data_IF_708867456470
#
_entry.id   IF_708867456470
#
_cell.length_a   1.000
_cell.length_b   1.000
_cell.length_c   1.000
_cell.angle_alpha   90.00
_cell.angle_beta   90.00
_cell.angle_gamma   90.00
#
_symmetry.space_group_name_H-M   'P 1'
#
loop_
_entity.id
_entity.type
_entity.pdbx_description
1 polymer ?
#
# COMPACT_ATOMS: atom_id res chain seq x y z
N UNK A 1 -15.80 -18.71 22.10
CA UNK A 1 -16.48 -19.32 21.86
C UNK A 1 -15.61 -20.42 21.39
N UNK A 2 -14.09 -20.51 21.61
CA UNK A 2 -13.28 -21.14 21.20
C UNK A 2 -13.26 -21.97 19.49
N UNK A 3 -14.17 -21.24 18.43
CA UNK A 3 -13.92 -21.25 17.09
C UNK A 3 -12.95 -21.31 16.35
N UNK A 4 -11.56 -20.31 17.17
CA UNK A 4 -10.48 -20.25 16.11
C UNK A 4 -9.72 -21.84 16.29
N UNK A 5 -8.94 -21.86 14.98
CA UNK A 5 -8.13 -23.72 14.65
C UNK A 5 -6.86 -23.23 15.54
N UNK A 6 -6.93 -23.72 16.55
CA UNK A 6 -5.46 -24.20 17.64
C UNK A 6 -4.43 -24.83 16.97
N UNK A 7 -4.72 -25.60 16.18
CA UNK A 7 -3.54 -26.20 15.33
C UNK A 7 -3.05 -25.35 14.73
N UNK A 8 -3.69 -24.67 14.11
CA UNK A 8 -3.25 -24.09 13.08
C UNK A 8 -2.18 -22.63 13.69
N UNK A 9 -2.80 -21.94 15.02
CA UNK A 9 -2.21 -21.32 15.32
C UNK A 9 -0.71 -21.88 15.80
N UNK A 10 -0.67 -22.65 16.75
CA UNK A 10 0.53 -23.33 17.36
C UNK A 10 1.56 -23.49 16.31
N UNK A 11 1.29 -24.12 15.02
CA UNK A 11 2.24 -24.13 14.05
C UNK A 11 2.61 -22.90 13.36
N UNK A 12 1.61 -22.05 12.89
CA UNK A 12 1.97 -21.00 12.10
C UNK A 12 1.58 -19.60 12.47
N UNK A 13 2.03 -19.23 13.62
CA UNK A 13 1.76 -17.97 14.81
C UNK A 13 2.65 -17.70 16.05
N UNK A 14 2.42 -16.88 16.33
CA UNK A 14 3.19 -16.26 17.45
C UNK A 14 2.26 -14.79 17.99
N UNK A 15 2.36 -14.83 19.29
CA UNK A 15 1.43 -13.54 20.05
C UNK A 15 -0.09 -13.77 20.38
N UNK A 16 -0.57 -15.08 20.07
CA UNK A 16 -1.85 -15.49 20.25
C UNK A 16 -2.67 -15.12 21.67
N UNK A 17 -2.19 -15.47 22.57
CA UNK A 17 -2.49 -15.35 23.95
C UNK A 17 -2.78 -13.71 24.29
N UNK A 18 -1.18 -13.50 23.71
CA UNK A 18 -1.51 -11.78 23.93
C UNK A 18 -2.74 -11.15 23.08
N UNK A 19 -3.15 -11.42 22.32
CA UNK A 19 -4.21 -10.61 20.99
C UNK A 19 -5.58 -11.21 21.85
N UNK A 20 -5.38 -12.69 22.42
CA UNK A 20 -6.61 -12.83 22.96
C UNK A 20 -7.20 -12.09 24.52
N UNK A 21 -6.06 -11.93 25.18
CA UNK A 21 -6.19 -11.42 26.40
C UNK A 21 -6.52 -9.32 25.88
N UNK A 22 -6.15 -8.74 25.03
CA UNK A 22 -6.31 -7.63 24.05
C UNK A 22 -7.72 -7.56 23.69
N UNK A 23 -8.16 -8.64 23.17
CA UNK A 23 -9.81 -8.01 22.78
C UNK A 23 -10.54 -8.79 23.74
N UNK A 24 -10.05 -9.39 25.20
CA UNK A 24 -11.23 -9.80 25.77
C UNK A 24 -12.49 -8.71 25.91
N UNK A 25 -12.26 -7.39 26.57
CA UNK A 25 -13.37 -6.79 26.71
C UNK A 25 -14.47 -6.16 25.00
N UNK A 26 -13.31 -6.59 24.25
CA UNK A 26 -14.16 -5.89 22.81
C UNK A 26 -15.71 -6.89 22.90
N UNK A 27 -16.17 -7.30 23.59
CA UNK A 27 -17.32 -7.84 23.48
C UNK A 27 -18.15 -7.22 22.39
N UNK A 28 -19.07 -8.57 21.62
CA UNK A 28 -19.99 -7.40 20.32
C UNK A 28 -21.22 -6.52 21.33
N UNK A 29 -21.55 -6.30 22.38
CA UNK A 29 -22.58 -5.80 23.21
C UNK A 29 -21.41 -4.19 23.24
N UNK A 30 -20.42 -4.36 24.00
CA UNK A 30 -19.20 -3.29 23.60
C UNK A 30 -19.43 -2.41 22.76
N UNK A 31 -18.69 -3.04 21.45
CA UNK A 31 -18.66 -2.67 20.13
C UNK A 31 -19.88 -1.82 19.16
N UNK A 32 -21.37 -2.76 19.50
CA UNK A 32 -22.37 -2.24 19.13
C UNK A 32 -22.79 -0.89 18.78
N UNK A 33 -22.58 -0.15 20.00
CA UNK A 33 -22.61 1.30 19.73
C UNK A 33 -21.72 1.91 18.82
N UNK A 34 -20.80 1.67 19.29
CA UNK A 34 -19.65 2.36 18.15
C UNK A 34 -19.34 1.86 16.76
N UNK A 35 -19.86 0.82 16.23
CA UNK A 35 -19.87 0.44 15.25
C UNK A 35 -21.04 0.32 14.39
N UNK A 36 -21.87 0.85 15.20
CA UNK A 36 -23.16 0.61 14.58
C UNK A 36 -23.75 -0.34 14.13
N UNK A 37 -23.47 -1.63 14.34
CA UNK A 37 -24.19 -2.96 14.34
C UNK A 37 -24.32 -3.72 15.26
N UNK A 38 -26.02 -4.31 15.43
CA UNK A 38 -26.35 -5.18 16.38
C UNK A 38 -25.42 -6.09 16.54
N UNK A 39 -25.18 -6.31 18.52
CA UNK A 39 -24.56 -7.44 18.99
C UNK A 39 -24.97 -8.84 17.80
N UNK A 40 -26.21 -9.28 17.84
CA UNK A 40 -26.05 -10.67 17.54
C UNK A 40 -25.58 -10.73 16.03
N UNK A 41 -25.83 -9.50 15.05
CA UNK A 41 -24.56 -9.41 13.53
C UNK A 41 -23.27 -9.49 13.58
N UNK A 42 -22.48 -9.23 14.66
CA UNK A 42 -21.39 -9.37 14.95
C UNK A 42 -20.89 -10.69 15.29
N UNK A 43 -21.77 -11.21 15.93
CA UNK A 43 -21.72 -13.11 16.42
C UNK A 43 -21.88 -13.71 14.80
N UNK A 44 -23.07 -13.46 14.44
CA UNK A 44 -23.39 -13.88 13.29
C UNK A 44 -22.02 -14.37 12.18
N UNK A 45 -21.65 -13.04 11.79
CA UNK A 45 -21.25 -12.64 11.06
C UNK A 45 -19.57 -14.03 11.50
N UNK A 46 -19.34 -13.45 12.78
CA UNK A 46 -17.73 -13.99 13.01
C UNK A 46 -18.09 -15.58 13.14
N UNK A 47 -19.31 -15.88 13.78
CA UNK A 47 -19.31 -17.46 13.62
C UNK A 47 -19.24 -18.36 12.42
N UNK A 48 -20.01 -17.26 11.31
CA UNK A 48 -19.87 -17.78 9.64
C UNK A 48 -18.54 -18.02 9.38
N UNK A 49 -17.75 -16.90 9.32
CA UNK A 49 -16.31 -16.53 8.93
C UNK A 49 -15.87 -17.56 9.96
N UNK A 50 -15.83 -17.82 10.97
CA UNK A 50 -14.67 -19.31 11.93
C UNK A 50 -15.44 -20.53 11.27
N UNK A 51 -16.13 -20.59 11.55
CA UNK A 51 -16.50 -22.31 11.07
C UNK A 51 -16.67 -22.60 9.46
N UNK A 52 -16.54 -21.63 8.58
CA UNK A 52 -16.56 -22.40 7.45
C UNK A 52 -14.76 -22.53 6.95
N UNK A 53 -15.08 -23.82 5.60
CA UNK A 53 -14.29 -24.67 5.60
C UNK A 53 -12.99 -23.66 4.63
N UNK A 54 -13.32 -22.67 3.80
CA UNK A 54 -12.86 -21.83 3.13
C UNK A 54 -13.37 -20.52 3.12
N UNK A 55 -12.86 -19.38 3.36
CA UNK A 55 -13.25 -18.07 3.73
C UNK A 55 -12.08 -17.34 2.96
N UNK A 56 -12.18 -16.36 2.51
CA UNK A 56 -11.63 -15.42 1.64
C UNK A 56 -11.65 -13.91 2.16
N UNK A 57 -10.47 -12.80 2.54
CA UNK A 57 -11.03 -11.56 2.93
C UNK A 57 -10.51 -10.35 1.69
N UNK A 58 -11.52 -9.76 0.97
CA UNK A 58 -11.00 -8.69 -0.09
C UNK A 58 -11.38 -7.56 0.59
N UNK A 59 -10.38 -6.51 1.26
CA UNK A 59 -10.67 -5.31 1.02
C UNK A 59 -9.82 -4.25 0.15
N UNK A 60 -10.27 -2.74 0.23
CA UNK A 60 -10.08 -1.88 -0.38
C UNK A 60 -9.42 -0.58 0.45
N UNK A 61 -9.84 0.15 -0.17
CA UNK A 61 -9.25 1.45 0.37
C UNK A 61 -10.52 2.00 1.54
N UNK A 62 -11.39 1.33 2.10
CA UNK A 62 -12.28 1.68 3.27
C UNK A 62 -11.48 0.93 4.17
N UNK A 63 -10.41 0.42 4.37
CA UNK A 63 -10.07 -0.31 5.74
C UNK A 63 -8.67 0.70 5.24
N UNK A 64 -8.16 0.83 4.39
CA UNK A 64 -6.45 1.60 4.63
C UNK A 64 -6.53 3.41 4.82
N UNK A 65 -7.63 3.59 4.14
CA UNK A 65 -7.66 5.08 3.94
C UNK A 65 -8.76 6.03 5.33
N UNK A 66 -8.13 5.27 6.72
CA UNK A 66 -8.40 6.04 7.72
C UNK A 66 -6.91 5.87 8.84
N UNK A 67 -7.15 6.25 9.88
CA UNK A 67 -5.93 7.07 10.59
C UNK A 67 -5.59 5.99 11.81
N UNK A 68 -6.38 4.46 11.54
CA UNK A 68 -5.70 3.47 12.05
C UNK A 68 -5.84 2.54 10.73
N UNK A 69 -5.42 2.99 9.64
CA UNK A 69 -5.18 1.62 8.49
C UNK A 69 -4.64 0.71 8.46
N UNK A 70 -3.49 0.57 9.38
CA UNK A 70 -2.40 -0.33 9.38
C UNK A 70 -3.12 -1.32 9.96
N UNK A 71 -3.73 -0.81 11.24
CA UNK A 71 -4.34 -1.63 12.40
C UNK A 71 -5.24 -2.35 12.05
N UNK A 72 -6.26 -1.85 11.31
CA UNK A 72 -7.14 -2.07 10.52
C UNK A 72 -6.72 -3.76 10.02
N UNK A 73 -5.90 -2.84 9.16
CA UNK A 73 -4.90 -4.45 8.24
C UNK A 73 -4.82 -5.41 9.20
N UNK A 74 -4.04 -4.97 10.19
CA UNK A 74 -3.52 -6.42 10.97
C UNK A 74 -4.31 -6.77 11.53
N UNK A 75 -5.60 -6.77 12.10
CA UNK A 75 -7.02 -7.43 12.64
C UNK A 75 -7.22 -7.72 11.42
N UNK A 76 -7.48 -7.64 10.14
CA UNK A 76 -8.03 -8.74 9.69
C UNK A 76 -7.09 -9.85 9.63
N UNK A 77 -5.95 -9.36 9.13
CA UNK A 77 -4.82 -10.33 8.81
C UNK A 77 -4.56 -10.77 10.34
N UNK A 78 -4.69 -11.07 11.54
CA UNK A 78 -4.85 -11.45 13.04
C UNK A 78 -6.04 -12.40 13.01
N UNK A 79 -7.54 -12.01 11.93
CA UNK A 79 -8.35 -12.85 12.85
C UNK A 79 -8.34 -14.06 11.01
N UNK A 80 -7.91 -13.80 9.82
CA UNK A 80 -7.53 -15.12 9.26
C UNK A 80 -6.83 -15.42 9.75
N UNK A 81 -5.16 -15.46 10.03
CA UNK A 81 -4.51 -16.21 11.20
C UNK A 81 -5.32 -17.22 12.30
N UNK A 82 -6.18 -16.75 12.55
CA UNK A 82 -6.62 -17.41 14.18
C UNK A 82 -7.52 -18.13 13.66
N UNK A 83 -8.24 -17.66 12.56
CA UNK A 83 -9.03 -19.17 11.79
C UNK A 83 -8.71 -20.26 11.11
N UNK A 84 -7.38 -19.79 10.45
CA UNK A 84 -6.21 -20.19 9.74
C UNK A 84 -6.63 -20.50 8.24
N UNK A 85 -7.43 -19.51 7.90
CA UNK A 85 -7.70 -19.10 6.56
C UNK A 85 -6.67 -18.10 5.53
N UNK A 86 -5.50 -18.92 6.02
CA UNK A 86 -4.27 -18.79 5.17
C UNK A 86 -3.41 -19.97 4.66
N UNK A 87 -2.60 -19.57 3.21
CA UNK A 87 -1.93 -20.82 3.00
C UNK A 87 -2.52 -21.77 1.97
N UNK A 88 -3.60 -21.75 1.93
CA UNK A 88 -4.21 -23.11 1.31
C UNK A 88 -5.55 -22.33 0.18
N UNK A 89 -5.86 -22.36 -0.97
CA UNK A 89 -6.17 -22.33 -2.02
C UNK A 89 -8.13 -22.61 -1.47
N UNK A 90 -8.16 -21.19 -2.05
CA UNK A 90 -9.93 -21.09 -1.59
C UNK A 90 -9.78 -19.80 -0.13
N UNK A 91 -8.51 -20.00 0.50
CA UNK A 91 -8.50 -19.26 1.15
C UNK A 91 -7.47 -17.70 1.11
N UNK A 92 -7.61 -16.60 2.32
CA UNK A 92 -6.63 -16.15 2.42
C UNK A 92 -7.39 -14.54 2.33
N UNK A 93 -6.50 -13.41 2.23
CA UNK A 93 -6.19 -12.08 2.29
C UNK A 93 -5.67 -11.35 0.97
N UNK A 94 -7.07 -11.01 0.73
CA UNK A 94 -6.57 -10.10 -0.91
C UNK A 94 -6.91 -8.41 -0.93
N UNK A 95 -5.86 -7.51 -0.24
CA UNK A 95 -5.78 -5.85 -0.52
C UNK A 95 -6.12 -6.16 -1.78
N UNK A 96 -7.39 -5.51 -2.56
CA UNK A 96 -7.48 -5.29 -4.04
C UNK A 96 -6.86 -3.50 -4.35
N UNK A 97 -5.76 -4.29 -5.02
CA UNK A 97 -4.79 -2.78 -5.79
C UNK A 97 -5.68 -2.15 -6.69
N UNK A 98 -5.54 -0.61 -7.02
CA UNK A 98 -6.51 -0.01 -7.76
C UNK A 98 -5.67 -0.02 -9.07
N UNK A 99 -4.99 0.88 -9.20
CA UNK A 99 -3.98 1.11 -10.78
C UNK A 99 -3.75 -0.61 -10.93
N UNK A 100 -3.89 -0.04 -12.21
CA UNK A 100 -3.25 -1.62 -13.04
C UNK A 100 -1.61 -1.91 -12.33
N UNK A 101 -0.68 -1.38 -12.30
CA UNK A 101 0.68 -1.35 -12.20
C UNK A 101 1.69 -0.60 -10.77
N UNK A 102 0.06 -1.00 -9.64
CA UNK A 102 0.78 -0.41 -8.46
C UNK A 102 1.55 -1.31 -7.42
N UNK A 103 1.24 -2.74 -7.83
CA UNK A 103 1.92 -3.86 -7.31
C UNK A 103 3.27 -4.04 -8.30
N UNK A 104 3.82 -3.70 -9.37
CA UNK A 104 4.80 -3.81 -10.18
C UNK A 104 5.73 -2.51 -9.63
N UNK A 105 4.95 -1.26 -9.74
CA UNK A 105 6.08 0.00 -9.57
C UNK A 105 6.37 -0.17 -7.88
N UNK A 106 5.23 -0.81 -6.86
CA UNK A 106 6.28 -1.34 -5.70
C UNK A 106 7.00 -2.70 -5.24
N UNK A 107 7.04 -3.74 -6.61
CA UNK A 107 8.10 -4.49 -6.67
C UNK A 107 9.56 -3.96 -7.54
N UNK A 108 9.36 -2.75 -8.26
CA UNK A 108 10.38 -2.14 -8.76
C UNK A 108 10.89 -1.10 -7.74
N UNK A 109 10.59 -1.31 -6.69
CA UNK A 109 11.28 -0.03 -5.62
C UNK A 109 10.89 1.53 -5.13
N UNK A 110 9.55 1.85 -6.03
CA UNK A 110 9.15 2.79 -6.36
C UNK A 110 8.44 3.23 -5.01
N UNK A 111 9.37 2.82 -3.58
CA UNK A 111 8.52 3.06 -1.80
C UNK A 111 10.27 3.61 -1.74
N UNK A 112 9.79 4.29 -0.58
CA UNK A 112 11.10 5.57 -0.55
C UNK A 112 11.81 4.48 0.61
N UNK A 113 11.70 3.41 1.02
CA UNK A 113 12.56 2.96 2.51
C UNK A 113 12.85 1.25 1.49
N UNK A 114 12.87 0.90 0.38
CA UNK A 114 12.74 -0.06 -0.21
C UNK A 114 14.03 -0.14 -1.66
N UNK A 115 14.78 -0.94 -1.98
CA UNK A 115 15.06 -1.64 -3.20
C UNK A 115 14.29 -2.56 -3.86
N UNK A 116 14.37 -2.51 -5.10
CA UNK A 116 13.25 -3.59 -6.10
C UNK A 116 13.67 -5.07 -4.81
N UNK A 117 12.58 -5.52 -5.22
CA UNK A 117 12.02 -6.58 -4.48
C UNK A 117 12.04 -6.66 -2.99
N UNK A 118 11.19 -5.22 -2.80
CA UNK A 118 11.09 -5.03 -1.32
C UNK A 118 12.09 -5.01 -0.36
N UNK A 119 13.32 -4.98 -0.85
CA UNK A 119 14.75 -4.72 0.10
C UNK A 119 14.99 -3.96 0.77
N UNK A 120 14.99 -3.57 2.12
CA UNK A 120 15.00 -2.11 2.95
C UNK A 120 16.20 -1.77 2.56
N UNK A 121 16.68 -0.82 2.76
CA UNK A 121 17.50 0.01 1.57
C UNK A 121 18.68 -0.11 3.06
N UNK A 122 18.46 -0.15 4.45
CA UNK A 122 18.98 -0.01 5.19
C UNK A 122 19.86 -1.06 5.73
N UNK A 123 19.44 -1.98 4.70
CA UNK A 123 20.57 -3.44 4.75
C UNK A 123 21.51 -3.27 4.28
N UNK A 124 22.46 -3.70 4.92
CA UNK A 124 23.83 -3.06 4.57
C UNK A 124 24.54 -4.46 3.43
N UNK A 125 24.07 -5.83 3.26
CA UNK A 125 24.16 -6.80 2.66
C UNK A 125 23.22 -6.68 1.19
N UNK A 126 21.74 -6.55 1.65
CA UNK A 126 21.45 -6.38 0.55
C UNK A 126 21.55 -5.05 -0.72
N UNK A 127 22.04 -3.57 0.10
CA UNK A 127 22.15 -2.99 0.02
C UNK A 127 23.39 -3.09 -0.90
N UNK A 128 24.35 -3.93 -0.58
CA UNK A 128 25.73 -3.36 -1.48
C UNK A 128 25.93 -4.22 -2.89
N UNK A 129 24.64 -5.25 -3.30
CA UNK A 129 24.59 -6.20 -3.94
C UNK A 129 24.18 -5.10 -5.26
N UNK A 130 23.06 -4.13 -5.02
CA UNK A 130 22.73 -3.09 -5.90
C UNK A 130 23.82 -1.92 -6.23
N UNK A 131 24.97 -1.89 -5.09
CA UNK A 131 26.08 -0.53 -5.34
C UNK A 131 27.13 -1.01 -6.40
N UNK A 132 26.79 -2.32 -6.39
CA UNK A 132 27.77 -3.28 -7.41
C UNK A 132 27.47 -3.14 -9.05
N UNK A 133 26.24 -3.83 -8.44
CA UNK A 133 25.49 -4.16 -10.18
C UNK A 133 25.36 -2.41 -10.99
N UNK A 134 25.03 -1.15 -9.98
CA UNK A 134 25.41 0.18 -10.46
C UNK A 134 26.07 1.01 -10.76
N UNK A 135 27.33 0.07 -9.78
CA UNK A 135 28.32 1.06 -9.79
C UNK A 135 28.54 2.24 -9.31
N UNK A 136 27.91 2.94 -7.91
CA UNK A 136 27.37 3.68 -7.69
C UNK A 136 27.25 3.42 -6.11
N UNK A 137 27.75 4.32 -5.08
CA UNK A 137 26.93 4.22 -3.69
C UNK A 137 25.65 4.55 -3.55
N UNK A 138 25.15 3.95 -2.15
CA UNK A 138 23.60 4.27 -2.07
C UNK A 138 23.43 4.59 -0.88
N UNK A 139 22.32 5.25 -0.75
CA UNK A 139 21.69 5.53 0.77
C UNK A 139 21.36 4.63 1.33
N UNK A 140 21.53 4.72 2.78
CA UNK A 140 21.04 3.68 3.57
C UNK A 140 19.83 4.29 4.64
N UNK A 141 19.39 5.37 4.56
CA UNK A 141 18.64 6.22 5.06
C UNK A 141 17.41 5.89 4.03
N UNK A 142 15.38 5.86 4.54
CA UNK A 142 15.12 6.08 3.85
C UNK A 142 14.30 7.22 3.38
N UNK A 143 13.83 7.45 1.48
CA UNK A 143 13.64 8.35 1.30
C UNK A 143 11.87 9.06 2.01
N UNK A 144 11.57 10.26 2.04
CA UNK A 144 10.48 11.19 2.07
C UNK A 144 9.62 9.79 1.10
N UNK A 145 8.26 9.67 2.37
CA UNK A 145 6.77 9.47 1.70
C UNK A 145 6.10 10.55 0.83
N UNK A 146 4.90 10.54 0.32
CA UNK A 146 4.04 11.52 -0.35
C UNK A 146 3.77 12.88 0.43
N UNK A 147 3.24 12.58 1.89
CA UNK A 147 2.81 13.19 3.11
C UNK A 147 3.78 14.13 3.45
N UNK A 148 5.47 13.11 3.58
CA UNK A 148 6.34 14.04 4.17
C UNK A 148 7.22 15.10 2.54
N UNK A 149 6.86 14.57 1.83
CA UNK A 149 7.32 15.67 0.70
C UNK A 149 6.75 16.75 0.48
N UNK A 150 5.85 16.62 0.42
CA UNK A 150 4.94 18.26 0.52
C UNK A 150 5.37 19.08 2.11
N UNK A 151 5.31 18.04 2.87
CA UNK A 151 5.85 19.41 4.40
C UNK A 151 7.26 19.62 4.21
N UNK A 152 8.22 18.84 3.84
CA UNK A 152 9.86 18.96 3.32
C UNK A 152 9.54 20.29 2.41
N UNK A 153 9.18 20.56 0.91
CA UNK A 153 8.93 21.48 0.26
C UNK A 153 8.72 22.82 0.97
N UNK A 154 7.57 22.60 1.96
CA UNK A 154 6.98 23.69 2.78
C UNK A 154 8.10 24.53 3.68
N UNK A 155 9.08 23.73 4.29
CA UNK A 155 10.18 23.97 5.04
C UNK A 155 11.24 24.23 4.13
N UNK A 156 11.20 24.01 2.67
CA UNK A 156 12.49 24.60 1.77
C UNK A 156 13.64 23.56 1.98
N UNK A 157 13.40 22.20 2.57
CA UNK A 157 14.44 20.96 2.37
C UNK A 157 14.18 20.35 0.98
N UNK A 158 12.73 20.51 0.48
CA UNK A 158 12.92 19.82 -0.82
C UNK A 158 13.08 21.05 -2.26
N UNK A 159 13.81 21.62 -2.61
CA UNK A 159 13.40 22.11 -3.50
C UNK A 159 13.40 22.00 -5.50
N UNK A 160 13.44 20.86 -5.39
CA UNK A 160 13.40 20.08 -7.08
C UNK A 160 12.39 18.81 -6.90
N UNK A 161 11.63 18.74 -7.55
CA UNK A 161 10.75 17.15 -7.65
C UNK A 161 10.75 17.26 -9.58
N UNK A 162 10.64 15.80 -9.58
CA UNK A 162 10.37 15.36 -11.14
C UNK A 162 9.01 14.06 -10.61
N UNK A 163 8.08 14.48 -11.60
CA UNK A 163 6.79 13.95 -11.42
C UNK A 163 6.32 12.99 -12.78
N UNK A 164 6.36 11.83 -12.38
CA UNK A 164 5.87 10.95 -13.26
C UNK A 164 4.72 10.28 -13.90
N UNK A 165 3.72 10.95 -14.41
CA UNK A 165 2.27 9.99 -14.53
C UNK A 165 1.55 9.71 -13.63
N UNK A 166 1.87 11.37 -12.52
CA UNK A 166 0.79 11.45 -11.43
C UNK A 166 0.49 12.80 -11.01
N UNK A 167 -0.65 13.39 -10.58
CA UNK A 167 -1.50 14.27 -10.60
C UNK A 167 -1.84 14.82 -8.86
N UNK A 168 -0.41 15.05 -7.91
CA UNK A 168 -1.17 15.82 -6.70
C UNK A 168 -1.68 16.69 -6.83
N UNK A 169 -1.93 17.56 -7.35
CA UNK A 169 -2.63 19.02 -7.47
C UNK A 169 -3.94 19.03 -7.73
N UNK A 170 -4.80 17.87 -7.68
CA UNK A 170 -5.78 16.85 -7.91
C UNK A 170 -6.38 15.74 -6.66
N UNK A 171 -5.48 14.47 -6.99
CA UNK A 171 -5.14 13.73 -6.07
C UNK A 171 -5.03 13.29 -4.80
N UNK A 172 -4.14 14.45 -4.43
CA UNK A 172 -3.89 14.08 -2.81
C UNK A 172 -4.45 15.23 -1.77
N UNK A 173 -4.63 14.53 -0.52
CA UNK A 173 -5.62 15.13 0.47
C UNK A 173 -5.05 16.56 0.45
N UNK A 174 -6.15 17.62 0.87
CA UNK A 174 -6.02 19.31 1.27
C UNK A 174 -5.28 19.66 0.02
N UNK A 175 -6.22 20.14 -0.88
CA UNK A 175 -5.26 20.51 -1.92
C UNK A 175 -4.80 21.95 -1.98
N UNK A 176 -5.12 22.90 -0.96
CA UNK A 176 -4.58 23.47 -0.41
C UNK A 176 -3.17 23.99 -0.16
N UNK A 177 -2.74 22.66 0.50
CA UNK A 177 -1.35 22.71 1.16
C UNK A 177 -0.75 21.81 0.12
N UNK A 178 -1.43 20.86 -0.73
CA UNK A 178 -0.56 20.22 -1.71
C UNK A 178 0.24 21.69 -2.70
N UNK A 179 -1.00 21.95 -3.64
CA UNK A 179 -0.81 23.07 -4.75
C UNK A 179 -0.08 24.33 -3.67
N UNK A 180 -0.16 24.62 -2.47
CA UNK A 180 0.95 25.43 -1.92
C UNK A 180 2.02 24.41 -2.16
N UNK A 181 2.40 23.35 -1.62
CA UNK A 181 4.21 23.69 -1.61
C UNK A 181 4.60 22.57 -3.24
N UNK A 182 3.92 22.78 -4.03
CA UNK A 182 4.08 22.39 -5.65
C UNK A 182 4.83 23.97 -5.97
N UNK A 183 3.66 25.04 -5.90
CA UNK A 183 3.98 26.38 -5.80
C UNK A 183 5.53 26.76 -5.41
N UNK A 184 6.00 26.44 -4.45
CA UNK A 184 7.23 27.14 -3.97
C UNK A 184 8.54 26.19 -4.20
N UNK A 185 8.53 25.07 -5.27
CA UNK A 185 9.53 24.41 -6.03
C UNK A 185 10.08 25.42 -6.04
N UNK A 186 11.40 25.49 -6.21
CA UNK A 186 12.68 26.19 -7.22
C UNK A 186 12.33 25.82 -8.66
N UNK A 187 12.46 24.33 -8.67
CA UNK A 187 11.82 23.57 -9.85
C UNK A 187 11.17 22.24 -10.16
N UNK A 188 10.44 22.36 -10.94
CA UNK A 188 9.55 20.94 -11.34
C UNK A 188 9.49 20.38 -12.32
N UNK A 189 9.70 19.46 -12.79
CA UNK A 189 9.29 18.82 -14.32
C UNK A 189 8.23 17.73 -13.58
N UNK A 190 7.21 17.76 -14.70
CA UNK A 190 6.11 16.72 -14.71
C UNK A 190 6.55 15.69 -15.95
N UNK A 191 6.15 14.81 -16.36
CA UNK A 191 6.52 14.03 -17.18
C UNK A 191 5.00 13.08 -17.03
N UNK A 192 4.05 13.44 -18.45
CA UNK A 192 2.79 13.08 -18.47
C UNK A 192 1.81 13.07 -19.62
N UNK A 193 1.21 12.34 -19.83
CA UNK A 193 0.15 12.66 -21.50
C UNK A 193 -0.78 13.04 -21.91
N UNK A 194 -1.07 14.48 -20.57
CA UNK A 194 -1.33 15.48 -20.69
C UNK A 194 -1.27 16.47 -19.76
N UNK A 195 -1.78 17.68 -20.36
CA UNK A 195 -1.47 18.72 -19.85
C UNK A 195 -2.58 18.70 -18.41
N UNK A 196 -1.92 17.97 -17.20
CA UNK A 196 -2.66 18.20 -15.62
C UNK A 196 -2.36 18.95 -14.88
N UNK A 197 -3.88 19.36 -13.79
CA UNK A 197 -3.53 20.18 -12.50
C UNK A 197 -2.10 20.36 -12.21
N UNK A 198 -1.60 19.05 -11.91
CA UNK A 198 -0.11 19.45 -11.49
C UNK A 198 1.06 20.68 -12.60
N UNK A 199 0.70 19.74 -13.55
CA UNK A 199 1.55 20.51 -14.91
C UNK A 199 1.57 21.86 -14.83
N UNK A 200 0.31 22.46 -14.31
CA UNK A 200 0.11 23.99 -14.30
C UNK A 200 1.32 24.64 -13.05
N UNK A 201 2.11 23.66 -12.27
CA UNK A 201 2.86 24.16 -11.40
C UNK A 201 4.45 24.27 -11.93
N UNK A 202 4.32 23.46 -12.95
CA UNK A 202 5.71 22.82 -13.62
C UNK A 202 6.69 23.34 -14.60
N UNK A 203 7.45 23.70 -14.35
CA UNK A 203 8.50 24.46 -14.95
C UNK A 203 9.02 23.72 -16.51
N UNK A 204 8.95 22.58 -16.63
CA UNK A 204 9.44 21.69 -17.41
C UNK A 204 8.70 20.68 -17.57
N UNK A 205 7.64 20.57 -18.61
CA UNK A 205 6.55 19.43 -19.12
C UNK A 205 7.51 18.72 -20.16
N UNK A 206 7.47 17.59 -19.68
CA UNK A 206 7.98 16.62 -20.68
C UNK A 206 6.65 15.32 -21.16
N UNK A 207 6.70 14.87 -22.47
CA UNK A 207 5.50 14.49 -22.90
C UNK A 207 6.14 13.12 -22.65
N UNK A 208 4.87 11.94 -21.89
CA UNK A 208 4.97 10.98 -22.37
C UNK A 208 4.60 10.02 -23.51
N UNK A 209 4.97 8.38 -23.28
CA UNK A 209 4.45 7.64 -24.36
C UNK A 209 3.22 7.34 -23.56
N UNK A 210 2.01 6.56 -24.31
CA UNK A 210 1.12 6.28 -23.61
C UNK A 210 0.94 4.79 -23.38
N UNK A 211 0.05 3.82 -22.80
CA UNK A 211 0.11 2.59 -22.98
C UNK A 211 0.57 1.30 -24.68
N UNK A 212 -0.58 2.13 -25.21
CA UNK A 212 -0.51 1.15 -26.98
C UNK A 212 0.52 1.54 -27.27
N UNK A 213 1.72 2.48 -27.22
CA UNK A 213 2.91 3.11 -27.81
C UNK A 213 4.30 2.71 -27.18
N UNK A 214 3.65 1.31 -26.66
CA UNK A 214 5.36 0.31 -25.63
C UNK A 214 5.07 -0.81 -25.80
N UNK A 215 6.12 -1.29 -25.74
CA UNK A 215 6.35 -2.66 -24.63
C UNK A 215 6.46 -2.40 -23.41
N UNK A 216 6.09 -3.74 -22.75
CA UNK A 216 6.08 -3.57 -21.08
C UNK A 216 5.31 -4.41 -20.73
N UNK A 217 5.77 -4.58 -19.36
CA UNK A 217 4.64 -5.34 -18.63
C UNK A 217 4.28 -4.28 -17.20
N UNK A 218 3.02 -5.01 -16.78
CA UNK A 218 2.11 -4.39 -15.52
C UNK A 218 2.13 -6.09 -14.33
N UNK A 219 2.16 -6.01 -13.29
CA UNK A 219 1.85 -6.63 -12.64
C UNK A 219 0.16 -6.33 -11.95
N UNK A 220 -0.48 -7.19 -11.85
CA UNK A 220 -1.48 -7.01 -11.01
C UNK A 220 -2.11 -7.29 -9.53
N UNK A 221 -3.18 -6.79 -9.22
CA UNK A 221 -3.64 -7.38 -7.91
C UNK A 221 -3.37 -8.68 -7.28
N UNK A 222 -3.15 -9.90 -8.30
CA UNK A 222 -2.97 -10.97 -8.09
C UNK A 222 -1.35 -11.18 -7.76
N UNK A 223 -0.75 -10.39 -8.16
CA UNK A 223 0.93 -10.30 -8.46
C UNK A 223 1.08 -11.29 -9.94
N UNK A 224 0.05 -11.01 -10.57
CA UNK A 224 0.22 -11.86 -12.05
C UNK A 224 1.30 -10.56 -12.98
N UNK A 225 1.97 -11.09 -13.56
CA UNK A 225 3.12 -10.27 -14.80
C UNK A 225 2.82 -10.24 -15.85
N UNK A 226 1.79 -9.28 -16.86
CA UNK A 226 1.53 -9.35 -17.96
C UNK A 226 2.40 -8.29 -18.91
N UNK A 227 2.50 -9.38 -20.13
CA UNK A 227 2.78 -8.26 -21.09
C UNK A 227 2.23 -7.68 -21.64
N UNK A 228 2.68 -6.33 -22.36
CA UNK A 228 1.70 -5.02 -22.92
C UNK A 228 2.82 -5.31 -24.17
N UNK A 229 2.14 -4.76 -25.41
CA UNK A 229 2.68 -5.01 -26.49
C UNK A 229 1.94 -3.81 -27.31
N UNK A 230 3.61 -2.67 -27.67
CA UNK A 230 3.35 -1.55 -28.71
C UNK A 230 1.99 -1.96 -30.16
N UNK A 231 1.13 -1.33 -29.69
CA UNK A 231 0.39 -1.53 -30.96
C UNK A 231 -0.37 -0.16 -31.84
N UNK A 232 0.43 0.97 -31.58
CA UNK A 232 0.91 2.31 -32.22
C UNK A 232 2.27 2.73 -31.58
N UNK A 233 3.11 3.09 -33.33
CA UNK A 233 4.01 4.22 -32.95
C UNK A 233 4.53 4.81 -32.09
#
# INVERSE_FOLDING_TARGET
EGLYNQAYIDAHTEGFEALKQSVAHSTPEAMSALCGVAPDTIREVARRYANAEKAMIFWGMGISQHTHGTDNARCLISLALACGHTGRPGTGLHPLRGQNNVQGASDAGLIPMVLPDYQPVGDSQLRAAFEELWNTPLSDEPGLTVVEVMNAIHAGEVRGMYIVGENPAMSDPDLTHARAALGKLEHLVVQDLFITETAQFADVILPASAWPEKDGTVTNTNRQVQLGRAALP
#
